data_IF_027760002821
#
_entry.id   IF_027760002821
#
_cell.length_a   1.000
_cell.length_b   1.000
_cell.length_c   1.000
_cell.angle_alpha   90.00
_cell.angle_beta   90.00
_cell.angle_gamma   90.00
#
_symmetry.space_group_name_H-M   'P 1'
#
loop_
_entity.id
_entity.type
_entity.pdbx_description
1 polymer ?
#
# COMPACT_ATOMS: atom_id res chain seq x y z
N UNK A 1 -27.10 28.95 -11.47
CA UNK A 1 -27.17 29.22 -13.18
C UNK A 1 -25.49 29.38 -13.38
N UNK A 2 -25.10 28.27 -13.76
CA UNK A 2 -23.88 28.20 -14.44
C UNK A 2 -23.22 26.73 -15.25
N UNK A 3 -23.65 26.63 -16.04
CA UNK A 3 -23.20 25.51 -17.23
C UNK A 3 -22.35 24.16 -16.94
N UNK A 4 -23.27 23.17 -17.56
CA UNK A 4 -22.99 22.07 -17.51
C UNK A 4 -22.20 21.82 -19.32
N UNK A 5 -20.69 21.27 -19.18
CA UNK A 5 -20.18 20.79 -20.42
C UNK A 5 -19.64 19.36 -20.51
N UNK A 6 -19.99 18.68 -20.74
CA UNK A 6 -19.98 17.03 -20.85
C UNK A 6 -18.80 16.78 -22.09
N UNK A 7 -17.87 15.82 -21.93
CA UNK A 7 -17.72 15.36 -22.99
C UNK A 7 -17.22 13.89 -22.78
N UNK A 8 -17.54 13.30 -23.75
CA UNK A 8 -18.14 11.94 -24.28
C UNK A 8 -17.16 11.61 -25.43
N UNK A 9 -16.64 10.34 -25.55
CA UNK A 9 -16.19 9.53 -26.75
C UNK A 9 -15.06 9.96 -28.00
N UNK A 10 -14.01 8.97 -27.52
CA UNK A 10 -13.63 9.18 -29.16
C UNK A 10 -12.99 7.18 -28.56
N UNK A 11 -13.47 6.16 -29.77
CA UNK A 11 -13.01 4.75 -29.60
C UNK A 11 -12.66 4.40 -31.10
N UNK A 12 -11.68 4.10 -31.65
CA UNK A 12 -11.30 3.37 -32.62
C UNK A 12 -9.54 2.75 -32.83
N UNK A 13 -9.70 1.18 -32.36
CA UNK A 13 -9.39 -0.01 -33.35
C UNK A 13 -8.41 -0.05 -33.16
N UNK A 14 -7.72 -1.37 -33.14
CA UNK A 14 -6.45 -2.21 -33.80
C UNK A 14 -6.89 -3.34 -33.69
N UNK A 15 -6.38 -4.52 -34.87
CA UNK A 15 -7.27 -5.65 -35.85
C UNK A 15 -5.96 -6.66 -35.51
N UNK A 16 -6.31 -8.12 -35.21
CA UNK A 16 -5.37 -9.10 -34.83
C UNK A 16 -5.07 -9.46 -36.10
N UNK A 17 -3.77 -10.26 -36.66
CA UNK A 17 -3.62 -10.72 -37.20
C UNK A 17 -3.38 -12.44 -37.23
N UNK A 18 -3.64 -13.49 -36.79
CA UNK A 18 -3.52 -14.61 -36.49
C UNK A 18 -3.52 -15.70 -37.94
N UNK A 19 -2.15 -15.75 -38.41
CA UNK A 19 -1.43 -16.50 -39.14
C UNK A 19 -0.65 -17.79 -38.32
N UNK A 20 -0.85 -19.65 -38.12
CA UNK A 20 -0.30 -20.31 -38.14
C UNK A 20 -1.12 -21.89 -39.61
N UNK A 21 -0.33 -22.16 -39.50
CA UNK A 21 -0.47 -23.11 -40.54
C UNK A 21 -0.36 -24.60 -39.97
N UNK A 22 -0.99 -25.39 -40.73
CA UNK A 22 -1.32 -27.23 -40.48
C UNK A 22 -0.18 -28.11 -40.64
N UNK A 23 -0.34 -28.90 -40.09
CA UNK A 23 -0.06 -30.77 -40.19
C UNK A 23 1.68 -30.81 -40.81
N UNK A 24 2.12 -31.78 -40.62
CA UNK A 24 1.97 -33.27 -40.69
C UNK A 24 3.19 -33.92 -40.18
N UNK A 25 2.39 -35.24 -40.08
CA UNK A 25 3.30 -36.48 -39.52
C UNK A 25 4.26 -37.61 -40.40
N UNK A 26 5.06 -38.15 -39.62
CA UNK A 26 5.38 -39.57 -39.81
C UNK A 26 6.42 -40.41 -38.59
N UNK A 27 6.01 -41.64 -38.22
CA UNK A 27 6.38 -42.96 -37.86
C UNK A 27 7.53 -43.20 -37.76
N UNK A 28 7.92 -43.93 -36.85
CA UNK A 28 8.63 -44.98 -36.87
C UNK A 28 9.24 -46.15 -35.46
N UNK A 29 8.82 -47.35 -35.00
CA UNK A 29 9.35 -48.57 -34.71
C UNK A 29 9.77 -48.04 -33.13
N UNK A 30 9.92 -48.71 -31.77
CA UNK A 30 9.70 -50.65 -32.19
C UNK A 30 9.49 -51.07 -30.62
N UNK A 31 8.84 -51.91 -30.03
CA UNK A 31 8.23 -52.90 -28.68
C UNK A 31 9.50 -53.84 -28.07
N UNK A 32 9.64 -53.70 -27.21
CA UNK A 32 9.65 -54.74 -26.36
C UNK A 32 8.96 -55.46 -25.47
N UNK A 33 8.72 -56.27 -24.84
CA UNK A 33 8.01 -56.75 -24.03
C UNK A 33 8.97 -57.03 -22.57
N UNK A 34 8.02 -56.68 -21.22
CA UNK A 34 8.78 -57.23 -20.18
C UNK A 34 7.53 -57.92 -19.59
N UNK A 35 7.14 -58.77 -19.00
CA UNK A 35 6.73 -59.55 -17.95
C UNK A 35 5.74 -58.81 -17.08
N UNK A 36 4.46 -58.79 -16.96
CA UNK A 36 3.62 -59.14 -15.93
C UNK A 36 4.07 -59.75 -14.26
N UNK A 37 4.18 -59.01 -13.06
CA UNK A 37 3.77 -59.65 -11.88
C UNK A 37 3.18 -58.77 -11.51
N UNK A 38 1.82 -59.61 -10.31
CA UNK A 38 1.01 -58.26 -9.60
C UNK A 38 1.65 -58.58 -8.47
N UNK A 39 1.89 -57.54 -7.55
CA UNK A 39 2.16 -57.16 -6.73
C UNK A 39 0.76 -56.80 -5.93
N UNK A 40 0.56 -57.47 -4.85
CA UNK A 40 -1.15 -57.20 -3.98
C UNK A 40 -0.64 -55.97 -3.21
N UNK A 41 -1.10 -54.45 -3.40
CA UNK A 41 -1.21 -53.63 -2.72
C UNK A 41 -2.27 -53.46 -1.51
N UNK A 42 -1.88 -53.74 -0.50
CA UNK A 42 -2.35 -53.65 1.03
C UNK A 42 -2.90 -52.23 0.39
N UNK A 43 -4.05 -51.74 0.50
CA UNK A 43 -4.75 -50.68 0.95
C UNK A 43 -4.90 -51.12 2.48
N UNK A 44 -4.26 -49.90 3.37
CA UNK A 44 -4.16 -49.36 4.48
C UNK A 44 -5.34 -48.27 4.42
N UNK A 45 -6.52 -48.87 4.82
CA UNK A 45 -7.83 -47.52 4.83
C UNK A 45 -7.05 -46.75 6.39
N UNK A 46 -6.49 -45.22 6.17
CA UNK A 46 -6.70 -44.36 6.78
C UNK A 46 -8.10 -44.48 7.43
N UNK A 47 -8.50 -44.59 8.46
CA UNK A 47 -9.47 -43.86 9.04
C UNK A 47 -9.48 -43.05 9.15
N UNK A 48 -10.42 -41.15 8.87
CA UNK A 48 -10.17 -40.40 8.48
C UNK A 48 -11.37 -40.27 9.99
N UNK A 49 -10.05 -39.34 10.71
CA UNK A 49 -10.86 -38.96 12.01
C UNK A 49 -12.03 -38.03 11.62
N UNK A 50 -12.98 -37.66 12.49
CA UNK A 50 -14.40 -36.40 12.12
C UNK A 50 -13.72 -35.54 12.50
N UNK A 51 -13.74 -34.64 11.34
CA UNK A 51 -13.29 -32.98 11.69
C UNK A 51 -14.19 -32.98 12.58
N UNK A 52 -13.43 -32.02 13.83
CA UNK A 52 -13.83 -31.28 14.79
C UNK A 52 -14.59 -30.33 14.36
N UNK A 53 -15.76 -29.99 14.45
CA UNK A 53 -16.60 -29.05 14.08
C UNK A 53 -16.15 -27.66 15.36
N UNK A 54 -15.06 -26.86 14.75
CA UNK A 54 -14.67 -26.19 15.36
C UNK A 54 -15.45 -25.09 15.70
N UNK A 55 -16.18 -24.47 16.94
CA UNK A 55 -16.57 -23.42 17.06
C UNK A 55 -16.54 -22.72 16.59
N UNK A 56 -17.02 -21.96 15.72
CA UNK A 56 -16.88 -20.74 14.63
C UNK A 56 -16.85 -19.51 15.81
N UNK A 57 -15.54 -19.12 15.72
CA UNK A 57 -15.72 -17.87 17.34
C UNK A 57 -15.98 -16.55 16.79
N UNK A 58 -17.09 -16.06 17.34
CA UNK A 58 -17.57 -14.89 16.68
C UNK A 58 -17.33 -13.79 18.01
N UNK A 59 -16.83 -12.69 17.70
CA UNK A 59 -15.90 -11.82 18.76
C UNK A 59 -17.79 -10.79 19.03
N UNK A 60 -17.90 -10.73 19.56
CA UNK A 60 -19.06 -10.29 20.92
C UNK A 60 -19.01 -8.61 20.50
N UNK A 61 -17.61 -8.18 20.75
CA UNK A 61 -17.50 -6.94 19.70
C UNK A 61 -18.06 -6.37 18.48
N UNK A 62 -18.55 -7.81 17.65
CA UNK A 62 -18.22 -7.49 16.46
C UNK A 62 -16.88 -6.71 15.54
N UNK A 63 -17.64 -6.68 13.83
CA UNK A 63 -16.20 -6.00 13.50
C UNK A 63 -16.20 -5.19 12.50
N UNK A 64 -15.00 -4.83 12.05
CA UNK A 64 -15.02 -3.74 11.01
C UNK A 64 -14.26 -3.98 9.51
N UNK A 65 -15.35 -3.55 8.35
CA UNK A 65 -15.23 -3.66 6.93
C UNK A 65 -14.73 -2.33 6.31
N UNK A 66 -14.14 -2.19 5.75
CA UNK A 66 -13.84 -0.98 4.77
C UNK A 66 -13.60 -1.11 4.00
N UNK A 67 -13.29 -0.75 2.20
CA UNK A 67 -12.66 -0.49 1.35
C UNK A 67 -11.74 0.36 0.93
N UNK A 68 -10.29 0.27 1.32
CA UNK A 68 -8.87 0.90 0.47
C UNK A 68 -8.98 1.58 -0.83
N UNK A 69 -10.22 2.60 -0.80
CA UNK A 69 -10.78 2.65 -2.29
C UNK A 69 -10.56 4.48 -2.50
N UNK A 70 -9.34 4.82 -2.05
CA UNK A 70 -8.78 6.09 -2.54
C UNK A 70 -7.31 5.66 -2.45
N UNK A 71 -6.53 5.92 -3.57
CA UNK A 71 -5.43 5.89 -4.28
C UNK A 71 -4.48 4.61 -4.12
N UNK A 72 -3.43 4.41 -4.39
CA UNK A 72 -2.41 3.52 -5.28
C UNK A 72 -1.87 3.13 -3.60
N UNK A 73 -1.30 1.67 -3.28
CA UNK A 73 -0.62 1.35 -2.08
C UNK A 73 -0.21 2.65 -1.16
N UNK A 74 0.23 3.26 -1.33
CA UNK A 74 0.65 4.11 -0.18
C UNK A 74 -0.38 5.42 0.63
N UNK A 75 -1.18 5.75 -0.26
CA UNK A 75 -2.26 6.24 0.64
C UNK A 75 -3.36 4.98 1.40
N UNK A 76 -3.30 3.93 0.63
CA UNK A 76 -4.21 2.70 1.42
C UNK A 76 -3.56 2.34 2.91
N UNK A 77 -2.18 2.55 2.64
CA UNK A 77 -1.69 2.41 3.69
C UNK A 77 -1.41 2.93 4.69
N UNK A 78 -1.42 3.70 4.66
CA UNK A 78 -1.72 5.37 5.06
C UNK A 78 -3.21 5.44 6.05
N UNK A 79 -4.20 4.88 4.84
CA UNK A 79 -5.19 4.95 5.70
C UNK A 79 -5.61 3.64 6.26
N UNK A 80 -4.64 2.38 6.38
CA UNK A 80 -5.05 0.93 7.03
C UNK A 80 -4.35 1.40 8.34
N UNK A 81 -3.24 1.99 8.93
CA UNK A 81 -2.58 2.50 10.15
C UNK A 81 -3.88 3.10 10.67
N UNK A 82 -4.60 4.43 9.99
CA UNK A 82 -5.71 5.13 10.79
C UNK A 82 -7.02 3.69 11.30
N UNK A 83 -7.67 2.94 10.10
CA UNK A 83 -8.21 1.98 10.10
C UNK A 83 -8.02 1.11 11.47
N UNK A 84 -7.03 1.11 11.09
CA UNK A 84 -6.26 -0.15 12.85
C UNK A 84 -5.98 0.32 13.72
N UNK A 85 -6.33 1.66 14.24
CA UNK A 85 -6.09 2.84 15.06
C UNK A 85 -7.52 2.89 15.56
N UNK A 86 -8.47 2.97 15.00
CA UNK A 86 -9.86 3.42 14.81
C UNK A 86 -10.46 1.79 15.27
N UNK A 87 -10.31 1.02 14.97
CA UNK A 87 -10.77 -0.59 14.84
C UNK A 87 -10.66 -0.79 16.86
N UNK A 88 -9.11 -0.79 17.04
CA UNK A 88 -8.29 -0.56 18.10
C UNK A 88 -9.23 0.07 19.29
N UNK A 89 -9.51 0.87 18.66
CA UNK A 89 -10.02 2.45 19.96
C UNK A 89 -11.60 2.01 20.26
N UNK A 90 -12.09 1.27 18.87
CA UNK A 90 -14.16 0.78 19.42
C UNK A 90 -13.56 -0.91 19.33
N UNK A 91 -12.54 -1.42 20.01
CA UNK A 91 -12.97 -2.45 20.70
C UNK A 91 -13.11 -3.50 19.58
N UNK A 92 -13.34 -3.81 18.03
CA UNK A 92 -13.77 -4.21 17.23
C UNK A 92 -12.67 -4.69 16.09
N UNK A 93 -13.09 -6.19 15.68
CA UNK A 93 -11.87 -7.26 15.16
C UNK A 93 -11.65 -6.15 13.93
N UNK A 94 -10.50 -6.01 13.37
CA UNK A 94 -10.18 -4.90 12.29
C UNK A 94 -10.11 -6.57 10.44
N UNK A 95 -11.19 -6.66 10.03
CA UNK A 95 -11.33 -7.06 8.47
C UNK A 95 -10.24 -6.72 7.90
N UNK A 96 -9.03 -7.19 7.75
CA UNK A 96 -7.88 -6.80 6.66
C UNK A 96 -8.45 -6.76 5.06
N UNK A 97 -8.45 -5.42 4.78
CA UNK A 97 -9.30 -5.30 3.24
C UNK A 97 -8.37 -6.13 2.37
N UNK A 98 -8.58 -6.74 1.38
CA UNK A 98 -7.33 -6.87 -0.02
C UNK A 98 -6.74 -5.31 -0.52
N UNK A 99 -5.34 -5.37 -0.91
CA UNK A 99 -5.36 -4.27 -1.23
C UNK A 99 -5.56 -3.88 -2.66
N UNK A 100 -5.93 -3.03 -3.56
CA UNK A 100 -6.54 -2.42 -4.17
C UNK A 100 -5.27 -1.76 -5.70
N UNK A 101 -4.94 -2.63 -6.44
CA UNK A 101 -4.03 -2.54 -7.27
C UNK A 101 -4.54 -2.36 -8.24
N UNK A 102 -4.11 -1.20 -9.32
CA UNK A 102 -4.67 -0.72 -11.19
C UNK A 102 -3.92 -0.81 -12.10
N UNK A 103 -4.28 -1.90 -12.67
CA UNK A 103 -3.03 -2.71 -14.08
C UNK A 103 -2.97 -1.53 -15.26
N UNK A 104 -2.41 -1.12 -15.86
CA UNK A 104 -2.47 -0.36 -17.17
C UNK A 104 -3.14 -1.68 -18.28
N UNK A 105 -4.26 -0.79 -18.77
CA UNK A 105 -5.07 -1.58 -19.83
C UNK A 105 -5.98 -2.54 -19.16
N UNK A 106 -6.08 -2.52 -18.06
CA UNK A 106 -7.42 -3.02 -16.96
C UNK A 106 -8.49 -2.09 -16.98
N UNK A 107 -9.44 -2.25 -16.93
CA UNK A 107 -10.83 -1.90 -16.68
C UNK A 107 -10.98 -1.62 -15.16
N UNK A 108 -10.98 -2.63 -15.02
CA UNK A 108 -11.08 -2.85 -13.02
C UNK A 108 -10.25 -2.71 -12.51
N UNK A 109 -10.09 -2.60 -11.03
CA UNK A 109 -9.04 -2.74 -10.11
C UNK A 109 -8.88 -4.53 -9.74
N UNK A 110 -8.12 -4.52 -9.10
CA UNK A 110 -7.71 -6.00 -8.66
C UNK A 110 -7.47 -6.10 -7.09
N UNK A 111 -8.01 -7.15 -6.62
CA UNK A 111 -8.09 -7.13 -5.37
C UNK A 111 -6.56 -8.30 -4.89
N UNK A 112 -5.58 -7.80 -3.87
CA UNK A 112 -4.60 -8.66 -3.52
C UNK A 112 -5.03 -8.57 -2.46
N UNK A 113 -5.05 -9.93 -1.96
CA UNK A 113 -5.12 -10.33 -0.25
C UNK A 113 -3.92 -9.86 0.42
N UNK A 114 -4.94 -9.04 1.68
CA UNK A 114 -3.69 -8.42 2.37
C UNK A 114 -1.91 -9.47 3.00
N UNK A 115 -2.40 -10.88 3.41
CA UNK A 115 -1.59 -11.57 3.24
C UNK A 115 -0.34 -11.72 1.90
N UNK A 116 -1.09 -11.53 0.99
CA UNK A 116 0.23 -11.48 -0.34
C UNK A 116 1.81 -10.67 0.27
N UNK A 117 1.71 -9.59 1.18
CA UNK A 117 2.30 -8.74 1.39
C UNK A 117 3.07 -8.77 2.92
N UNK A 118 2.33 -9.08 3.78
CA UNK A 118 2.77 -8.70 5.08
C UNK A 118 2.13 -9.80 5.88
N UNK A 119 2.68 -10.10 7.11
CA UNK A 119 2.11 -11.28 8.01
C UNK A 119 1.27 -11.01 9.13
N UNK A 120 -0.22 -11.33 8.48
CA UNK A 120 -1.32 -11.15 9.52
C UNK A 120 -0.99 -11.33 11.19
N UNK A 121 0.02 -12.50 11.23
CA UNK A 121 -0.08 -12.79 12.69
C UNK A 121 0.76 -11.67 13.47
N UNK A 122 2.05 -11.08 12.74
CA UNK A 122 2.31 -9.22 13.39
C UNK A 122 1.23 -8.41 13.43
N UNK A 123 0.29 -8.11 12.68
CA UNK A 123 -1.05 -7.33 12.77
C UNK A 123 -1.75 -7.32 13.94
N UNK A 124 -2.03 -8.69 14.17
CA UNK A 124 -3.03 -9.71 15.60
C UNK A 124 -2.01 -9.81 16.65
N UNK A 125 -0.90 -9.01 17.08
CA UNK A 125 0.04 -8.51 18.17
C UNK A 125 -0.46 -7.48 18.57
N UNK A 126 -1.15 -6.03 17.73
CA UNK A 126 -1.36 -5.07 17.80
C UNK A 126 -3.14 -5.11 18.02
N UNK A 127 -3.60 -5.72 17.35
CA UNK A 127 -5.21 -5.74 17.23
C UNK A 127 -5.68 -6.85 16.99
N UNK A 128 -7.30 -7.59 17.01
CA UNK A 128 -8.26 -8.43 16.75
C UNK A 128 -8.12 -8.09 15.29
N UNK A 129 -7.84 -9.00 14.12
CA UNK A 129 -8.07 -8.60 13.08
C UNK A 129 -8.12 -9.87 12.69
N UNK A 130 -8.22 -9.91 11.20
CA UNK A 130 -8.96 -11.41 10.41
C UNK A 130 -9.24 -10.97 9.03
N UNK A 131 -8.82 -12.26 8.03
CA UNK A 131 -8.78 -11.58 6.53
C UNK A 131 -9.94 -11.45 5.72
N UNK A 132 -10.41 -10.74 4.89
CA UNK A 132 -11.39 -10.84 4.14
C UNK A 132 -12.09 -11.40 3.85
N UNK A 133 -11.44 -12.46 3.37
CA UNK A 133 -11.64 -13.50 2.54
C UNK A 133 -11.69 -14.92 3.78
N UNK A 134 -11.64 -14.60 4.24
CA UNK A 134 -11.54 -15.81 5.96
C UNK A 134 -13.42 -15.26 6.30
N UNK A 135 -12.96 -13.73 6.50
CA UNK A 135 -14.34 -13.62 7.16
C UNK A 135 -15.62 -13.66 6.65
N UNK A 136 -15.86 -13.36 4.84
CA UNK A 136 -16.84 -13.89 3.63
C UNK A 136 -17.51 -15.22 3.69
N UNK A 137 -16.30 -16.04 4.34
CA UNK A 137 -16.47 -17.39 3.65
C UNK A 137 -17.20 -17.98 5.56
N UNK A 138 -16.39 -17.37 6.24
CA UNK A 138 -16.57 -18.04 7.75
C UNK A 138 -17.62 -17.53 8.42
N UNK A 139 -17.83 -16.22 8.22
CA UNK A 139 -18.29 -15.87 9.77
C UNK A 139 -19.88 -14.79 8.51
N UNK A 140 -19.63 -14.39 7.20
CA UNK A 140 -20.59 -12.97 6.77
C UNK A 140 -21.74 -13.91 6.48
N UNK A 141 -22.29 -15.14 6.51
CA UNK A 141 -23.39 -16.08 6.28
C UNK A 141 -24.20 -16.14 7.48
N UNK A 142 -23.48 -15.99 8.15
CA UNK A 142 -23.86 -16.40 10.04
C UNK A 142 -24.19 -15.36 10.75
N UNK A 143 -23.16 -14.00 10.63
CA UNK A 143 -23.46 -12.33 11.19
C UNK A 143 -23.83 -11.60 10.64
N UNK A 144 -23.81 -11.93 9.10
CA UNK A 144 -23.75 -11.07 8.29
C UNK A 144 -24.24 -10.82 7.03
N UNK A 145 -25.60 -11.52 6.82
CA UNK A 145 -26.29 -12.10 5.99
C UNK A 145 -26.31 -11.07 4.85
N UNK A 146 -27.14 -11.38 3.13
CA UNK A 146 -27.30 -10.60 2.47
C UNK A 146 -28.28 -9.38 2.61
N UNK A 147 -29.08 -9.95 3.49
CA UNK A 147 -30.17 -8.74 3.76
C UNK A 147 -30.21 -7.82 4.84
N UNK A 148 -28.93 -7.89 5.44
CA UNK A 148 -28.41 -6.99 6.47
C UNK A 148 -27.50 -6.52 6.38
N UNK A 149 -26.67 -6.35 4.68
CA UNK A 149 -25.67 -5.65 4.66
C UNK A 149 -25.96 -3.99 4.30
N UNK A 150 -25.53 -3.14 5.48
CA UNK A 150 -25.94 -2.11 5.53
C UNK A 150 -24.45 -1.04 5.24
N UNK A 151 -24.58 -0.63 4.01
CA UNK A 151 -22.70 0.16 3.76
C UNK A 151 -23.18 1.89 4.94
N UNK A 152 -22.13 2.05 5.50
CA UNK A 152 -21.35 3.05 6.70
C UNK A 152 -20.73 4.24 5.89
N UNK A 153 -21.54 5.78 6.12
CA UNK A 153 -21.04 7.01 4.96
C UNK A 153 -21.48 8.20 5.89
N UNK A 154 -20.84 9.42 5.78
CA UNK A 154 -20.81 10.43 6.25
C UNK A 154 -22.12 11.30 6.44
N UNK A 155 -22.36 11.10 5.17
CA UNK A 155 -23.49 11.41 4.46
C UNK A 155 -23.94 11.42 3.52
N UNK A 156 -25.02 11.18 2.91
CA UNK A 156 -25.58 11.11 1.40
C UNK A 156 -24.51 11.48 0.15
N UNK A 157 -24.31 10.34 -0.57
CA UNK A 157 -23.73 10.63 -1.99
C UNK A 157 -24.27 11.06 -3.08
N UNK A 158 -23.82 11.76 -4.20
CA UNK A 158 -24.40 11.66 -5.65
C UNK A 158 -26.19 12.87 -5.38
N UNK A 159 -26.48 12.53 -6.21
CA UNK A 159 -28.18 12.74 -6.30
C UNK A 159 -28.81 11.69 -5.29
N UNK A 160 -28.64 10.78 -5.04
CA UNK A 160 -29.22 9.62 -3.99
C UNK A 160 -29.04 10.11 -2.49
N UNK A 161 -29.93 9.86 -2.06
CA UNK A 161 -30.14 9.33 -0.78
C UNK A 161 -29.79 8.23 0.37
N UNK A 162 -28.27 7.62 -0.47
CA UNK A 162 -27.17 6.52 0.23
C UNK A 162 -26.13 6.43 0.02
N UNK A 163 -25.30 5.61 0.55
CA UNK A 163 -23.64 5.88 0.42
C UNK A 163 -23.27 5.78 -1.07
N UNK A 164 -23.78 5.28 -2.30
CA UNK A 164 -23.74 4.86 -2.86
C UNK A 164 -22.38 3.81 -3.13
N UNK A 165 -22.03 3.17 -2.13
CA UNK A 165 -20.95 1.96 -1.70
C UNK A 165 -20.22 1.50 -2.93
N UNK A 166 -21.16 1.12 -4.25
CA UNK A 166 -20.22 0.54 -5.12
C UNK A 166 -20.05 1.62 -6.49
N UNK A 167 -20.52 2.75 -5.96
CA UNK A 167 -20.49 3.79 -7.70
C UNK A 167 -18.65 3.46 -8.10
N UNK A 168 -18.41 3.61 -9.30
CA UNK A 168 -17.22 3.84 -9.62
C UNK A 168 -16.24 2.55 -9.53
N UNK A 169 -15.14 3.16 -9.50
CA UNK A 169 -13.88 2.23 -9.52
C UNK A 169 -12.74 2.59 -8.94
N UNK A 170 -12.68 2.18 -7.46
CA UNK A 170 -12.52 0.74 -7.16
C UNK A 170 -13.67 0.61 -6.49
N UNK A 171 -14.52 1.30 -5.98
CA UNK A 171 -15.93 0.88 -5.16
C UNK A 171 -16.62 0.07 -5.47
N UNK A 172 -16.95 -0.36 -6.56
CA UNK A 172 -17.76 -1.50 -7.23
C UNK A 172 -16.98 -2.69 -7.09
N UNK A 173 -15.85 -3.03 -8.16
CA UNK A 173 -15.33 -4.04 -8.38
C UNK A 173 -14.73 -4.67 -6.83
N UNK A 174 -14.33 -3.84 -6.11
CA UNK A 174 -13.64 -4.15 -4.58
C UNK A 174 -14.77 -5.19 -3.56
N UNK A 175 -16.00 -4.44 -3.89
CA UNK A 175 -17.12 -5.16 -3.11
C UNK A 175 -17.91 -6.78 -3.75
N UNK A 176 -17.64 -6.14 -5.00
CA UNK A 176 -18.16 -7.69 -6.07
C UNK A 176 -17.45 -8.50 -5.78
N UNK A 177 -15.73 -8.28 -5.45
CA UNK A 177 -15.11 -9.51 -5.27
C UNK A 177 -15.63 -10.39 -4.38
N UNK A 178 -16.21 -9.96 -3.38
CA UNK A 178 -16.83 -10.40 -2.22
C UNK A 178 -18.13 -10.83 -2.37
N UNK A 179 -18.99 -10.99 -3.60
CA UNK A 179 -20.48 -11.00 -3.71
C UNK A 179 -21.58 -9.77 -2.58
N UNK A 180 -20.81 -8.69 -2.42
CA UNK A 180 -21.10 -8.17 -1.49
C UNK A 180 -21.92 -7.23 -2.31
N UNK A 181 -23.52 -6.94 -1.93
CA UNK A 181 -24.54 -5.94 -2.18
C UNK A 181 -25.07 -5.47 -0.93
N UNK A 182 -25.05 -4.02 -0.93
CA UNK A 182 -25.93 -3.40 0.21
C UNK A 182 -27.59 -3.02 0.13
N UNK A 183 -28.25 -3.22 0.90
CA UNK A 183 -29.77 -3.21 1.45
C UNK A 183 -30.17 -2.03 1.42
N UNK A 184 -28.68 -1.26 2.21
CA UNK A 184 -29.13 0.04 2.99
C UNK A 184 -27.80 0.95 3.00
N UNK A 185 -28.60 1.96 3.56
CA UNK A 185 -27.01 2.99 4.26
C UNK A 185 -27.42 3.99 5.69
N UNK A 186 -26.07 3.37 6.34
CA UNK A 186 -26.30 4.53 7.62
C UNK A 186 -25.37 5.23 7.49
N UNK A 187 -25.70 6.40 7.83
CA UNK A 187 -25.06 8.18 8.15
C UNK A 187 -24.39 8.09 9.63
N UNK A 188 -23.42 8.19 9.50
CA UNK A 188 -22.53 8.38 10.68
C UNK A 188 -22.74 9.66 11.05
N UNK A 189 -22.45 10.63 10.27
CA UNK A 189 -22.24 11.97 10.68
C UNK A 189 -23.78 12.19 11.60
N UNK A 190 -22.82 13.40 12.67
CA UNK A 190 -21.73 14.52 12.77
C UNK A 190 -20.71 13.78 13.78
N UNK A 191 -20.50 11.88 13.31
CA UNK A 191 -19.72 11.12 13.85
C UNK A 191 -18.07 11.61 12.95
N UNK A 192 -16.57 11.25 13.91
CA UNK A 192 -15.58 11.49 13.03
C UNK A 192 -14.58 10.51 13.64
N UNK A 193 -13.46 10.09 12.92
CA UNK A 193 -12.85 8.80 13.10
C UNK A 193 -11.67 9.03 14.03
N UNK A 194 -11.17 10.60 14.42
CA UNK A 194 -10.41 10.70 15.47
C UNK A 194 -10.54 10.46 16.78
N UNK A 195 -10.37 9.58 17.34
CA UNK A 195 -10.21 8.47 18.60
C UNK A 195 -9.32 9.52 19.73
N UNK A 196 -8.29 9.87 19.51
CA UNK A 196 -7.54 10.36 20.14
C UNK A 196 -7.35 11.55 20.78
N UNK A 197 -8.37 12.54 20.57
CA UNK A 197 -8.29 13.92 20.94
C UNK A 197 -9.97 14.32 21.53
N UNK A 198 -11.12 12.95 21.04
CA UNK A 198 -12.13 13.35 21.83
C UNK A 198 -12.62 12.10 22.26
N UNK A 199 -13.90 12.32 23.02
CA UNK A 199 -14.54 11.02 23.59
C UNK A 199 -15.61 9.85 22.54
N UNK A 200 -14.99 10.18 21.19
CA UNK A 200 -15.57 9.89 19.94
C UNK A 200 -15.84 8.01 20.07
N UNK A 201 -14.49 7.55 20.26
CA UNK A 201 -14.50 5.80 20.29
C UNK A 201 -15.75 5.81 21.45
N UNK A 202 -15.96 6.41 22.97
CA UNK A 202 -17.50 5.75 23.43
C UNK A 202 -18.61 5.99 22.86
N UNK A 203 -18.57 7.22 22.33
CA UNK A 203 -20.27 7.65 21.35
C UNK A 203 -20.65 6.57 20.26
N UNK A 204 -19.41 5.77 19.14
CA UNK A 204 -19.36 5.07 18.53
C UNK A 204 -19.59 3.38 19.04
N UNK A 205 -19.20 3.20 20.30
CA UNK A 205 -19.50 1.87 20.59
C UNK A 205 -21.42 1.69 21.36
N UNK A 206 -21.38 3.42 21.62
CA UNK A 206 -22.54 3.45 22.38
C UNK A 206 -24.14 3.62 21.69
N UNK A 207 -23.45 4.25 19.73
CA UNK A 207 -24.50 4.44 18.73
C UNK A 207 -24.81 3.08 18.06
N UNK A 208 -23.61 2.33 18.05
CA UNK A 208 -23.25 0.97 17.23
C UNK A 208 -22.89 0.13 17.94
N UNK A 209 -23.83 -0.56 18.87
CA UNK A 209 -23.24 -1.78 20.12
C UNK A 209 -23.76 -2.97 18.53
N UNK A 210 -22.96 -3.65 19.01
CA UNK A 210 -22.20 -5.27 18.06
C UNK A 210 -23.25 -6.00 18.17
N UNK A 211 -24.43 -5.96 19.36
CA UNK A 211 -25.65 -6.87 18.72
C UNK A 211 -26.62 -6.65 18.28
N UNK A 212 -26.80 -5.17 17.65
CA UNK A 212 -27.64 -4.68 16.65
C UNK A 212 -26.77 -4.20 15.29
N UNK A 213 -25.46 -4.10 15.52
CA UNK A 213 -24.71 -3.99 14.60
C UNK A 213 -23.34 -4.50 14.51
N UNK A 214 -23.38 -5.70 13.89
CA UNK A 214 -22.30 -7.07 14.30
C UNK A 214 -20.90 -6.14 13.36
N UNK A 215 -21.39 -5.92 12.31
CA UNK A 215 -20.18 -5.25 10.98
C UNK A 215 -20.68 -4.29 10.93
N UNK A 216 -19.83 -3.09 10.94
CA UNK A 216 -19.82 -1.86 10.29
C UNK A 216 -18.68 -1.82 8.88
N UNK A 217 -19.65 -1.47 7.85
CA UNK A 217 -19.23 -1.63 6.76
C UNK A 217 -18.92 -0.39 5.65
N UNK A 218 -17.61 -0.09 5.88
CA UNK A 218 -17.81 1.91 5.38
C UNK A 218 -17.21 1.73 4.16
N UNK A 219 -17.54 2.28 3.44
CA UNK A 219 -17.22 3.12 1.86
C UNK A 219 -15.87 3.26 1.65
N UNK A 220 -14.90 3.58 2.24
CA UNK A 220 -13.71 4.05 2.37
C UNK A 220 -13.57 3.75 3.61
N UNK A 221 -11.72 4.08 3.99
CA UNK A 221 -11.49 3.23 5.05
C UNK A 221 -11.92 4.53 6.37
N UNK A 222 -11.84 3.90 7.63
CA UNK A 222 -12.38 5.05 8.27
C UNK A 222 -11.28 5.34 9.27
N UNK A 223 -10.32 6.15 8.67
CA UNK A 223 -8.65 6.98 9.08
C UNK A 223 -9.34 8.43 8.06
N UNK A 224 -7.98 8.92 8.74
CA UNK A 224 -7.51 10.32 7.78
C UNK A 224 -6.36 10.17 6.83
N UNK A 225 -5.99 11.07 6.11
CA UNK A 225 -4.95 10.73 5.20
C UNK A 225 -4.70 12.27 5.12
N UNK A 226 -3.29 12.50 5.35
CA UNK A 226 -2.14 11.45 5.82
C UNK A 226 -2.41 10.80 7.61
N UNK A 227 -2.09 9.91 7.66
CA UNK A 227 -2.16 9.06 8.62
C UNK A 227 -2.02 10.21 10.01
N UNK A 228 -3.02 10.07 10.96
CA UNK A 228 -2.33 10.78 11.85
C UNK A 228 -1.18 10.44 12.78
N UNK A 229 -0.76 11.74 13.59
CA UNK A 229 0.24 11.28 14.27
C UNK A 229 0.63 10.05 15.54
N UNK A 230 -0.35 9.68 15.79
CA UNK A 230 -0.80 8.99 16.90
C UNK A 230 -0.56 7.59 16.44
N UNK A 231 -1.53 7.30 15.66
CA UNK A 231 -1.48 6.01 14.43
C UNK A 231 0.32 5.53 13.79
N UNK A 232 1.03 6.86 13.75
CA UNK A 232 1.91 6.23 12.93
C UNK A 232 3.32 4.82 13.09
N UNK A 233 2.94 5.11 14.58
CA UNK A 233 3.55 3.68 15.64
C UNK A 233 3.36 2.43 15.55
N UNK A 234 2.08 2.42 14.95
CA UNK A 234 1.30 1.53 13.97
C UNK A 234 2.08 0.84 13.03
N UNK A 235 2.56 1.39 12.25
CA UNK A 235 3.66 0.66 11.12
C UNK A 235 4.84 -0.11 11.77
N UNK A 236 4.74 -0.43 13.06
CA UNK A 236 5.53 -1.59 13.69
C UNK A 236 4.93 -3.17 13.43
N UNK A 237 3.47 -3.16 13.27
CA UNK A 237 2.87 -4.13 13.32
C UNK A 237 2.70 -4.55 11.65
N UNK A 238 3.16 -3.74 10.54
CA UNK A 238 2.89 -3.76 9.13
C UNK A 238 4.15 -4.69 8.68
N UNK A 239 4.43 -6.09 9.18
CA UNK A 239 5.64 -6.81 8.74
C UNK A 239 5.89 -7.49 7.35
N UNK A 240 6.72 -7.15 6.38
CA UNK A 240 6.95 -7.56 5.32
C UNK A 240 6.72 -9.81 5.70
N UNK A 241 5.73 -10.49 4.66
CA UNK A 241 5.85 -11.92 5.02
C UNK A 241 7.09 -12.37 4.39
N UNK A 242 7.39 -13.82 4.85
CA UNK A 242 8.76 -14.23 4.23
C UNK A 242 9.26 -14.58 3.16
N UNK A 243 7.87 -14.64 2.08
CA UNK A 243 8.05 -14.33 0.44
C UNK A 243 8.92 -13.26 0.04
N UNK A 244 7.77 -11.63 0.56
CA UNK A 244 8.80 -10.34 0.05
C UNK A 244 9.97 -10.16 0.38
N UNK A 245 10.08 -10.37 2.01
CA UNK A 245 11.72 -10.30 2.75
C UNK A 245 12.81 -11.29 1.69
N UNK A 246 12.26 -12.37 1.24
CA UNK A 246 13.39 -13.44 0.38
C UNK A 246 13.57 -12.61 -0.21
N UNK A 247 12.46 -12.48 -1.40
CA UNK A 247 12.95 -11.57 -2.67
C UNK A 247 13.67 -10.55 -2.63
N UNK A 248 13.47 -10.06 -1.56
CA UNK A 248 14.32 -8.77 -1.47
C UNK A 248 15.83 -9.08 -1.10
N UNK A 249 15.75 -9.87 0.04
CA UNK A 249 17.37 -10.28 0.21
C UNK A 249 17.94 -11.03 -0.67
N UNK A 250 17.08 -11.58 -1.76
CA UNK A 250 17.87 -12.21 -3.08
C UNK A 250 18.35 -11.18 -4.04
N UNK A 251 17.61 -9.81 -3.67
CA UNK A 251 17.83 -8.75 -5.44
C UNK A 251 19.22 -8.38 -4.40
N UNK A 252 19.18 -8.03 -2.98
CA UNK A 252 20.26 -7.21 -2.44
C UNK A 252 21.53 -7.96 -2.25
N UNK A 253 21.62 -9.58 -2.47
CA UNK A 253 22.66 -9.92 -2.42
C UNK A 253 22.92 -10.53 -3.36
N UNK A 254 22.15 -10.23 -4.74
CA UNK A 254 22.43 -10.93 -5.94
C UNK A 254 22.71 -9.24 -6.91
N UNK A 255 22.79 -8.80 -6.85
CA UNK A 255 23.00 -7.48 -7.57
C UNK A 255 23.63 -6.54 -7.12
N UNK A 256 23.87 -6.39 -5.37
CA UNK A 256 24.63 -5.30 -5.34
C UNK A 256 25.97 -5.63 -4.73
N UNK A 257 26.81 -4.69 -4.79
CA UNK A 257 27.73 -5.35 -4.44
C UNK A 257 28.17 -5.13 -3.25
N UNK A 258 29.01 -6.16 -2.31
CA UNK A 258 29.15 -6.57 -0.96
C UNK A 258 29.50 -4.90 -0.29
N UNK A 259 28.89 -4.11 1.03
CA UNK A 259 29.22 -3.40 0.93
C UNK A 259 27.39 -2.37 1.57
N UNK A 260 27.27 -1.49 2.68
CA UNK A 260 26.29 -0.36 2.51
C UNK A 260 25.85 -0.14 1.42
N UNK A 261 24.77 0.37 1.11
CA UNK A 261 23.99 0.57 -0.15
C UNK A 261 23.00 1.90 0.24
N UNK A 262 22.66 3.16 -0.32
CA UNK A 262 21.60 4.11 -0.44
C UNK A 262 20.75 3.82 -1.38
N UNK A 263 19.73 3.81 -0.64
CA UNK A 263 18.14 3.90 -1.28
C UNK A 263 17.33 4.90 -1.55
N UNK A 264 17.94 4.90 -2.81
CA UNK A 264 16.63 6.06 -2.87
C UNK A 264 15.10 6.02 -4.02
N UNK A 265 14.39 6.73 -3.51
CA UNK A 265 13.06 6.66 -4.44
C UNK A 265 12.82 8.40 -4.90
N UNK A 266 12.65 7.93 -6.44
CA UNK A 266 12.31 8.72 -7.43
C UNK A 266 10.79 8.91 -7.75
N UNK A 267 10.14 9.46 -7.19
CA UNK A 267 8.76 9.68 -7.76
C UNK A 267 8.68 11.40 -8.77
N UNK A 268 8.88 10.92 -10.08
CA UNK A 268 8.87 11.21 -11.01
C UNK A 268 8.05 10.88 -12.68
N UNK A 269 6.80 10.65 -11.96
CA UNK A 269 5.70 10.38 -13.26
C UNK A 269 4.81 11.33 -13.72
N UNK A 270 4.14 11.00 -14.71
CA UNK A 270 3.75 12.24 -15.26
C UNK A 270 2.20 12.87 -14.30
N UNK A 271 1.63 12.27 -13.70
CA UNK A 271 0.78 13.13 -12.46
C UNK A 271 1.43 12.97 -11.37
N UNK A 272 2.54 12.72 -11.02
CA UNK A 272 3.40 13.29 -9.94
C UNK A 272 3.95 14.58 -10.54
N UNK A 273 4.43 14.97 -11.38
CA UNK A 273 4.57 15.97 -12.41
C UNK A 273 3.52 17.32 -12.09
N UNK A 274 2.26 16.69 -12.30
CA UNK A 274 1.42 17.95 -11.97
C UNK A 274 0.87 17.88 -10.76
N UNK A 275 0.87 16.97 -9.69
CA UNK A 275 0.78 17.22 -8.58
C UNK A 275 1.53 17.86 -7.46
N UNK A 276 2.47 18.27 -8.14
CA UNK A 276 3.67 19.29 -7.84
C UNK A 276 3.39 20.32 -7.94
N UNK A 277 2.74 20.42 -9.16
CA UNK A 277 2.49 22.34 -9.59
C UNK A 277 1.41 23.06 -8.40
N UNK A 278 1.06 22.46 -7.57
CA UNK A 278 0.25 22.70 -6.39
C UNK A 278 1.06 22.96 -4.88
N UNK A 279 1.75 22.41 -5.05
CA UNK A 279 2.64 22.35 -3.51
C UNK A 279 2.70 23.87 -2.98
N UNK A 280 3.03 25.19 -3.78
CA UNK A 280 2.73 26.32 -3.60
C UNK A 280 1.76 26.83 -2.58
N UNK A 281 0.60 26.19 -3.04
CA UNK A 281 -0.81 26.42 -2.61
C UNK A 281 -1.32 25.36 -1.35
N UNK A 282 -0.86 24.49 -1.37
CA UNK A 282 -1.16 23.04 -0.22
C UNK A 282 0.19 22.71 0.47
N UNK A 283 0.20 23.02 1.83
CA UNK A 283 1.36 22.84 2.39
C UNK A 283 2.13 21.44 2.89
N UNK A 284 0.64 20.91 2.88
CA UNK A 284 0.21 19.49 3.53
C UNK A 284 0.31 18.97 3.09
N UNK A 285 0.31 18.99 1.47
CA UNK A 285 -0.03 17.99 0.38
C UNK A 285 0.33 16.71 0.97
N UNK A 286 -0.87 15.79 0.71
CA UNK A 286 -0.40 14.10 0.83
C UNK A 286 0.84 13.87 2.39
N UNK A 287 1.72 13.44 1.69
CA UNK A 287 2.43 12.81 3.07
C UNK A 287 3.68 14.01 3.20
N UNK A 288 3.62 15.35 3.04
CA UNK A 288 4.74 16.21 3.81
C UNK A 288 4.56 16.37 4.97
N UNK A 289 3.92 16.06 6.02
CA UNK A 289 3.83 15.73 6.94
C UNK A 289 5.12 15.89 7.96
N UNK A 290 5.99 14.12 7.05
CA UNK A 290 7.05 13.38 7.59
C UNK A 290 7.95 13.96 7.47
N UNK A 291 8.08 14.87 6.48
CA UNK A 291 9.17 15.59 6.94
C UNK A 291 9.02 16.98 7.33
N UNK A 292 7.86 17.70 7.15
CA UNK A 292 7.77 19.02 8.06
C UNK A 292 6.82 19.12 8.94
N UNK A 293 6.84 18.13 9.64
CA UNK A 293 5.65 18.08 11.09
C UNK A 293 4.28 18.25 10.44
N UNK A 294 3.28 17.98 11.21
CA UNK A 294 2.26 17.89 11.36
C UNK A 294 1.12 19.46 11.28
N UNK A 295 2.45 20.33 12.15
CA UNK A 295 1.87 21.60 11.82
C UNK A 295 2.47 22.75 10.71
N UNK A 296 3.52 22.09 10.12
CA UNK A 296 4.56 22.91 9.69
C UNK A 296 5.22 22.86 10.31
N UNK A 297 6.41 22.32 11.54
CA UNK A 297 7.09 22.80 12.43
C UNK A 297 8.19 23.04 11.94
N UNK A 298 8.58 23.02 10.72
CA UNK A 298 9.88 22.20 10.14
C UNK A 298 10.05 23.07 8.99
N UNK A 299 9.42 24.17 8.39
CA UNK A 299 9.38 25.04 7.45
C UNK A 299 8.04 24.47 6.08
N UNK A 300 7.78 25.09 5.43
CA UNK A 300 7.08 24.57 3.82
C UNK A 300 7.52 23.78 3.00
N UNK A 301 6.81 22.99 2.49
CA UNK A 301 7.11 22.27 1.46
C UNK A 301 6.78 23.20 -0.20
N UNK A 302 8.37 23.17 -0.83
CA UNK A 302 9.15 23.16 -1.52
C UNK A 302 9.01 22.35 -2.82
N UNK A 303 9.05 23.30 -4.67
CA UNK A 303 9.44 22.42 -5.56
C UNK A 303 10.39 21.11 -5.51
N UNK A 304 11.46 21.28 -5.13
CA UNK A 304 12.68 20.70 -4.65
C UNK A 304 12.29 19.41 -3.86
N UNK A 305 11.13 19.86 -3.35
CA UNK A 305 11.50 18.43 -1.98
C UNK A 305 9.77 17.37 -2.76
N UNK A 306 8.94 17.99 -3.59
CA UNK A 306 8.22 17.20 -4.72
C UNK A 306 8.55 16.94 -5.72
N UNK A 307 9.49 17.76 -6.45
CA UNK A 307 10.05 17.27 -7.80
C UNK A 307 11.25 17.68 -7.83
N UNK A 308 12.45 17.52 -7.48
CA UNK A 308 13.77 17.69 -7.10
C UNK A 308 14.51 17.34 -8.85
N UNK A 309 15.42 18.54 -8.60
CA UNK A 309 16.12 18.27 -10.21
C UNK A 309 17.21 17.04 -9.91
N UNK A 310 17.96 16.71 -11.46
CA UNK A 310 18.76 16.06 -11.18
C UNK A 310 20.23 16.10 -10.33
N UNK A 311 20.19 17.88 -10.38
CA UNK A 311 21.39 18.64 -9.30
C UNK A 311 20.83 18.72 -7.50
N UNK A 312 20.06 18.92 -7.32
CA UNK A 312 19.28 18.62 -6.31
C UNK A 312 19.83 16.52 -5.80
N UNK A 313 19.12 15.75 -6.57
CA UNK A 313 19.85 14.61 -6.37
C UNK A 313 21.13 13.89 -6.09
N UNK A 314 21.50 14.38 -6.60
CA UNK A 314 23.12 13.98 -6.95
C UNK A 314 24.05 15.05 -5.57
N UNK A 315 23.57 16.34 -5.81
CA UNK A 315 24.08 17.19 -4.49
C UNK A 315 23.75 16.46 -2.66
N UNK A 316 22.17 15.82 -2.81
CA UNK A 316 21.97 14.99 -1.39
C UNK A 316 22.57 13.77 -1.15
N UNK A 317 22.71 12.71 -2.86
CA UNK A 317 23.44 11.29 -2.97
C UNK A 317 24.72 11.34 -3.05
N UNK A 318 25.92 13.05 -2.83
CA UNK A 318 27.14 12.76 -3.06
C UNK A 318 27.09 12.95 -1.43
N UNK A 319 26.51 13.78 -0.58
CA UNK A 319 26.78 14.33 0.66
C UNK A 319 26.73 12.86 1.33
N UNK A 320 25.59 12.15 1.46
CA UNK A 320 25.08 10.72 2.10
C UNK A 320 26.15 9.62 1.41
N UNK A 321 26.92 9.85 0.59
CA UNK A 321 27.62 8.84 0.25
C UNK A 321 29.32 9.12 0.59
N UNK A 322 29.67 10.71 1.04
CA UNK A 322 30.50 11.02 1.24
C UNK A 322 30.82 10.88 2.81
N UNK A 323 29.70 11.36 3.31
CA UNK A 323 29.60 10.88 5.31
C UNK A 323 29.10 9.59 5.62
N UNK A 324 28.75 8.49 4.52
CA UNK A 324 28.52 7.45 5.34
C UNK A 324 29.36 6.44 5.09
N UNK A 325 29.62 5.35 6.07
CA UNK A 325 30.86 4.59 6.00
C UNK A 325 30.65 3.50 4.94
N UNK A 326 31.06 2.87 4.13
CA UNK A 326 31.35 1.96 3.64
C UNK A 326 30.29 1.48 2.27
N UNK A 327 29.79 2.91 1.82
CA UNK A 327 28.73 2.91 0.42
C UNK A 327 29.30 2.04 -0.34
N UNK A 328 28.88 1.18 -1.10
CA UNK A 328 29.36 0.78 -2.69
C UNK A 328 27.97 0.82 -3.85
N UNK A 329 26.92 1.13 -3.34
CA UNK A 329 26.11 1.28 -4.10
C UNK A 329 24.97 2.09 -4.10
N UNK A 330 24.08 2.56 -4.96
CA UNK A 330 22.37 3.22 -4.80
C UNK A 330 21.69 2.14 -5.47
N UNK A 331 20.63 1.81 -4.99
CA UNK A 331 19.53 1.16 -5.15
C UNK A 331 18.44 2.42 -5.10
N UNK A 332 17.66 2.14 -6.84
CA UNK A 332 16.43 3.14 -7.31
C UNK A 332 15.36 2.63 -7.57
N UNK A 333 14.38 3.07 -6.50
CA UNK A 333 12.83 2.74 -7.44
C UNK A 333 12.18 4.16 -7.47
N UNK A 334 11.85 3.84 -8.56
CA UNK A 334 11.05 4.92 -9.37
C UNK A 334 9.48 4.21 -9.96
N UNK A 335 8.70 5.56 -9.67
CA UNK A 335 7.70 5.40 -10.74
C UNK A 335 7.63 5.28 -12.31
N UNK A 336 8.85 5.79 -12.89
CA UNK A 336 8.72 6.29 -14.26
C UNK A 336 10.24 6.45 -14.62
N UNK A 337 11.13 7.53 -14.37
CA UNK A 337 12.30 7.41 -14.70
C UNK A 337 13.34 7.31 -13.67
N UNK A 338 14.23 6.30 -13.92
CA UNK A 338 15.09 5.54 -12.69
C UNK A 338 16.88 6.43 -12.87
N UNK A 339 16.64 7.42 -14.28
CA UNK A 339 18.21 8.13 -13.82
C UNK A 339 19.09 7.03 -13.65
N UNK A 340 19.17 5.74 -14.55
CA UNK A 340 20.53 4.89 -14.43
C UNK A 340 21.90 5.50 -14.83
N UNK A 341 21.19 6.17 -15.82
CA UNK A 341 22.76 6.20 -16.46
C UNK A 341 23.26 7.50 -16.18
N UNK A 342 22.40 9.19 -15.50
CA UNK A 342 22.61 10.33 -15.25
C UNK A 342 23.53 9.55 -14.21
N UNK A 343 22.52 8.40 -13.22
CA UNK A 343 23.36 8.71 -11.76
C UNK A 343 24.77 7.84 -11.84
N UNK A 344 24.43 7.21 -13.41
CA UNK A 344 26.19 5.97 -13.25
C UNK A 344 27.07 6.47 -13.51
N UNK A 345 27.00 7.80 -14.43
CA UNK A 345 27.72 8.54 -15.16
C UNK A 345 28.44 9.94 -14.23
N UNK A 346 27.44 9.87 -13.28
CA UNK A 346 27.92 11.28 -12.31
C UNK A 346 28.43 11.02 -11.04
N UNK A 347 28.43 9.31 -10.38
CA UNK A 347 29.12 8.62 -9.64
C UNK A 347 30.36 7.47 -9.67
N UNK A 348 30.57 7.29 -10.78
CA UNK A 348 31.62 6.56 -11.66
C UNK A 348 32.82 7.09 -10.88
N UNK A 349 33.15 8.57 -10.53
CA UNK A 349 34.48 8.98 -9.94
C UNK A 349 34.67 8.50 -8.39
N UNK A 350 33.22 7.97 -7.81
CA UNK A 350 33.16 7.94 -6.18
C UNK A 350 33.48 6.28 -6.55
N UNK A 351 33.62 5.17 -7.58
CA UNK A 351 33.11 3.77 -7.51
C UNK A 351 31.66 3.64 -7.35
N UNK A 352 31.23 4.18 -7.38
CA UNK A 352 29.55 3.60 -6.57
C UNK A 352 28.90 3.14 -8.13
N UNK A 353 28.27 2.07 -7.83
CA UNK A 353 26.92 1.20 -8.92
C UNK A 353 25.97 1.36 -8.45
N UNK A 354 25.11 1.66 -9.29
CA UNK A 354 23.69 2.13 -9.50
C UNK A 354 22.77 1.13 -9.94
N UNK A 355 21.94 0.52 -9.01
CA UNK A 355 20.93 -0.95 -9.46
C UNK A 355 19.74 -0.12 -9.36
N UNK A 356 18.55 -1.12 -10.36
CA UNK A 356 17.50 -0.67 -10.12
C UNK A 356 16.51 -2.53 -10.04
N UNK A 357 15.19 -2.64 -9.64
CA UNK A 357 14.66 -3.94 -10.24
C UNK A 357 15.26 -3.95 -11.60
N UNK A 358 14.84 -5.22 -12.03
CA UNK A 358 14.69 -5.78 -13.57
C UNK A 358 13.68 -5.55 -13.58
N UNK A 359 12.92 -5.43 -14.67
CA UNK A 359 11.54 -5.93 -15.49
C UNK A 359 10.75 -6.93 -15.59
N UNK A 360 9.62 -7.11 -14.86
CA UNK A 360 8.94 -6.55 -14.24
C UNK A 360 9.31 -6.46 -12.99
N UNK A 361 9.13 -4.97 -12.68
CA UNK A 361 9.36 -4.48 -11.20
C UNK A 361 8.29 -4.47 -10.44
N UNK A 362 8.46 -5.10 -9.68
CA UNK A 362 7.25 -4.81 -7.94
C UNK A 362 7.47 -3.60 -7.03
N UNK A 363 6.83 -2.83 -6.74
CA UNK A 363 6.34 -1.87 -5.85
C UNK A 363 6.65 -1.97 -4.33
N UNK A 364 6.07 -3.31 -4.17
CA UNK A 364 6.28 -4.15 -3.01
C UNK A 364 7.30 -4.81 -2.75
N UNK A 365 8.63 -5.14 -3.49
CA UNK A 365 9.71 -5.12 -3.69
C UNK A 365 10.75 -4.32 -3.38
N UNK A 366 10.47 -3.18 -4.31
CA UNK A 366 11.22 -1.71 -4.35
C UNK A 366 11.27 -1.60 -2.50
N UNK A 367 9.92 -1.37 -1.72
CA UNK A 367 9.72 -0.52 -0.26
C UNK A 367 10.45 -1.24 0.41
N UNK A 368 10.42 -2.76 0.40
CA UNK A 368 10.86 -3.96 1.10
C UNK A 368 12.69 -3.78 0.82
N UNK A 369 12.79 -3.54 0.04
CA UNK A 369 14.41 -3.21 -0.38
C UNK A 369 15.20 -1.94 0.31
N UNK A 370 14.06 -0.40 0.12
CA UNK A 370 14.49 0.95 0.55
C UNK A 370 14.54 0.35 1.85
N UNK A 371 13.16 -0.15 2.43
CA UNK A 371 13.13 -0.46 4.23
C UNK A 371 14.62 -1.23 4.58
N UNK A 372 15.53 -1.63 3.81
CA UNK A 372 16.57 -2.73 4.31
C UNK A 372 17.80 -1.90 3.97
N UNK A 373 17.72 -0.59 3.21
CA UNK A 373 18.62 0.58 2.90
C UNK A 373 19.78 0.70 4.31
N UNK A 374 21.19 0.92 4.07
CA UNK A 374 21.63 1.62 5.56
C UNK A 374 21.32 3.04 5.43
N UNK A 375 20.95 3.61 4.51
CA UNK A 375 20.78 5.11 4.26
C UNK A 375 19.59 5.10 3.42
N UNK A 376 19.01 6.31 3.19
CA UNK A 376 17.35 5.93 2.47
C UNK A 376 17.29 7.83 2.23
N UNK A 377 16.84 8.20 1.09
CA UNK A 377 16.69 9.11 0.82
C UNK A 377 15.41 9.20 0.06
N UNK A 378 14.47 9.48 0.35
CA UNK A 378 12.60 9.71 -0.44
C UNK A 378 12.40 10.58 -0.88
N UNK A 379 11.09 10.82 -1.38
CA UNK A 379 10.25 11.80 -1.55
C UNK A 379 9.29 12.11 -0.19
N UNK A 380 9.62 13.89 0.16
CA UNK A 380 8.44 13.90 1.44
C UNK A 380 7.60 13.83 1.14
N UNK A 381 6.98 14.59 0.04
CA UNK A 381 5.13 13.83 -0.03
C UNK A 381 4.52 12.90 -0.21
N UNK A 382 5.60 12.35 -1.02
CA UNK A 382 5.21 10.92 -1.76
C UNK A 382 4.99 9.90 -0.61
N UNK A 383 3.63 9.52 -0.42
CA UNK A 383 2.77 8.70 0.51
C UNK A 383 3.48 7.00 0.73
N UNK A 384 3.97 6.93 -0.73
CA UNK A 384 4.81 5.42 -1.03
C UNK A 384 6.39 5.66 -0.02
N UNK A 385 6.61 6.80 -0.04
CA UNK A 385 8.29 7.31 0.54
C UNK A 385 7.64 6.96 2.71
N UNK A 386 6.46 7.97 2.50
CA UNK A 386 6.27 7.74 3.58
C UNK A 386 6.18 5.73 4.37
N UNK A 387 5.76 4.84 3.94
CA UNK A 387 5.17 3.61 4.26
C UNK A 387 7.10 3.46 4.63
N UNK A 388 7.69 3.33 4.01
CA UNK A 388 9.23 3.18 4.18
C UNK A 388 10.26 4.13 5.34
N UNK A 389 9.53 5.57 5.27
CA UNK A 389 10.28 6.40 6.46
C UNK A 389 9.70 6.29 7.64
N UNK A 390 8.15 5.43 7.66
CA UNK A 390 7.59 4.84 9.12
C UNK A 390 8.79 3.86 9.42
N UNK A 391 8.67 2.41 8.15
CA UNK A 391 9.26 1.22 8.66
C UNK A 391 10.36 1.60 8.89
N UNK A 392 11.27 2.04 8.67
CA UNK A 392 12.83 3.09 9.21
C UNK A 392 12.49 3.36 10.58
N UNK A 393 11.70 4.14 11.12
CA UNK A 393 11.79 4.85 12.26
C UNK A 393 11.13 4.32 13.49
N UNK A 394 10.32 3.47 13.03
CA UNK A 394 10.57 2.09 14.13
C UNK A 394 11.22 1.21 14.12
N UNK A 395 12.13 0.86 13.31
CA UNK A 395 13.15 0.09 13.47
C UNK A 395 14.90 0.98 14.05
N UNK A 396 14.39 2.61 13.95
CA UNK A 396 15.52 3.36 14.39
C UNK A 396 16.76 3.37 13.47
N UNK A 397 16.03 3.57 12.46
CA UNK A 397 17.17 3.52 11.12
C UNK A 397 16.59 5.27 10.21
N UNK A 398 17.77 5.64 9.88
CA UNK A 398 17.72 7.18 9.49
C UNK A 398 17.33 7.36 8.55
N UNK A 399 16.63 8.44 7.57
CA UNK A 399 15.77 8.86 6.87
C UNK A 399 15.74 10.09 6.04
N UNK A 400 16.45 10.79 4.72
CA UNK A 400 16.98 11.57 4.41
C UNK A 400 15.52 11.91 3.42
N UNK A 401 15.21 12.92 3.38
CA UNK A 401 14.37 13.97 1.90
C UNK A 401 14.86 14.62 0.95
N UNK A 402 14.60 14.58 -0.44
CA UNK A 402 15.19 15.52 -1.44
C UNK A 402 14.48 16.86 -0.96
N UNK A 403 15.53 17.86 -1.24
CA UNK A 403 15.23 19.25 -1.01
C UNK A 403 14.99 19.80 0.84
N UNK A 404 15.20 18.50 1.74
CA UNK A 404 14.87 18.58 2.80
C UNK A 404 16.25 18.09 3.79
N UNK A 405 16.80 18.90 4.77
CA UNK A 405 15.84 20.45 5.00
C UNK A 405 16.09 21.27 4.32
N UNK A 406 15.26 22.44 4.07
CA UNK A 406 15.27 23.72 3.02
C UNK A 406 16.54 24.67 3.31
N UNK A 407 17.63 24.57 1.69
CA UNK A 407 18.14 25.52 1.85
C UNK A 407 18.17 26.87 2.69
N UNK A 408 19.29 27.32 4.20
CA UNK A 408 18.82 27.91 4.61
C UNK A 408 19.56 29.68 3.43
N UNK A 409 18.74 30.19 3.20
CA UNK A 409 18.98 31.46 2.67
C UNK A 409 19.98 31.93 2.62
N UNK A 410 21.12 32.08 1.60
CA UNK A 410 22.57 32.41 2.08
C UNK A 410 22.54 34.17 2.39
N UNK A 411 22.40 34.74 3.92
CA UNK A 411 22.06 35.25 4.54
C UNK A 411 23.55 36.05 4.50
N UNK A 412 24.05 36.82 3.31
CA UNK A 412 24.41 38.22 3.30
C UNK A 412 24.17 39.16 4.80
N UNK A 413 25.80 38.70 5.63
CA UNK A 413 26.08 39.79 6.19
C UNK A 413 27.07 38.97 7.72
N UNK A 414 27.98 38.90 8.15
CA UNK A 414 29.34 38.78 8.82
C UNK A 414 28.42 39.50 10.28
N UNK A 415 28.46 38.38 10.99
CA UNK A 415 27.96 38.77 12.53
C UNK A 415 28.84 39.91 13.09
N UNK A 416 28.92 41.12 12.97
CA UNK A 416 29.41 42.32 13.85
C UNK A 416 28.83 41.19 15.62
N UNK A 417 29.42 41.17 16.61
CA UNK A 417 29.57 41.42 17.63
C UNK A 417 29.19 42.73 17.90
N UNK A 418 27.71 42.55 18.89
CA UNK A 418 27.34 43.58 19.52
C UNK A 418 27.35 42.90 21.07
#
# INVERSE_FOLDING_TARGET
>A
MLVVSNFKEITALAQIHLHQHSMTSLHGRTAKLATWIPVAARARRRQREPASYGLIDVDTNGYIAYCPCMGRFGNQADHFLGALGFAKAINRTLILPPWVEYRTGEIGSKQVPFDTYFNVTEVKKCHKVMLMEEFMTELAPIIWPLSERISFCYSSRGNSESCNAKEGNPFGPFWDNFNVDFVGSEFYGPFHYDVHHTDIANQWRKKYPAVSWPVLAFTGAPASFPVQLENKSLQKCVVWNDEMLNKAKKFIKGSLPPGAFVGIHLRNGIDWVRACEFISSSPNLFAAAQCLGYRNERGKATDSMCLPSLEVILKHLKRVIRNGKDIKSVFVASDSNYMIEDLTNNLSRMNISVHRQPEPASPHIDLAILGRSNYFIGNCISSFTAFVAREREVKGYPTFFWGFPPERPATTTPRTEL
#
